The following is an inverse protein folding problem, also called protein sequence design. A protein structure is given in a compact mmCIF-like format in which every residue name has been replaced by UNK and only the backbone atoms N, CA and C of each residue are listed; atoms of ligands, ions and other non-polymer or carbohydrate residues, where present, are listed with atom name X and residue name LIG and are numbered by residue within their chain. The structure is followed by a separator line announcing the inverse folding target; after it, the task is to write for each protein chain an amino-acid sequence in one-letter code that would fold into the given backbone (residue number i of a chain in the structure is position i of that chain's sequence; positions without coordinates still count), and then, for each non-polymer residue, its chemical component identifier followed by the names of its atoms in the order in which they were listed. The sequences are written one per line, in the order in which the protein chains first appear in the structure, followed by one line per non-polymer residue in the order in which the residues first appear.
data_IF_950854934161
#
_entry.id   IF_950854934161
#
_cell.length_a   1.000
_cell.length_b   1.000
_cell.length_c   1.000
_cell.angle_alpha   90.00
_cell.angle_beta   90.00
_cell.angle_gamma   90.00
#
_symmetry.space_group_name_H-M   'P 1'
#
loop_
_entity.id
_entity.type
_entity.pdbx_description
1 polymer ?
#
# COMPACT_ATOMS: atom_id res chain seq x y z
N UNK A 1 -1.08 -25.83 2.72
CA UNK A 1 -1.59 -24.64 3.22
C UNK A 1 -1.24 -23.60 2.45
N UNK A 2 -2.35 -22.29 2.15
CA UNK A 2 -1.71 -21.45 1.88
C UNK A 2 -1.45 -20.19 3.05
N UNK A 3 -0.35 -19.76 3.28
CA UNK A 3 -0.42 -19.08 4.39
C UNK A 3 -0.15 -17.70 4.22
N UNK A 4 -0.96 -16.87 5.19
CA UNK A 4 -0.71 -15.28 4.77
C UNK A 4 0.46 -15.01 5.85
N UNK A 5 0.97 -14.34 4.60
CA UNK A 5 2.76 -13.26 5.06
C UNK A 5 1.81 -11.82 5.41
N UNK A 6 2.31 -10.99 6.26
CA UNK A 6 2.34 -9.99 6.94
C UNK A 6 3.41 -9.33 6.83
N UNK A 7 4.00 -8.31 6.03
CA UNK A 7 5.45 -7.39 6.04
C UNK A 7 4.59 -6.04 6.53
N UNK A 8 5.34 -5.56 7.51
CA UNK A 8 5.68 -4.12 7.74
C UNK A 8 6.68 -2.99 7.04
N UNK A 9 5.83 -1.95 6.09
CA UNK A 9 6.98 -1.33 5.60
C UNK A 9 7.47 0.05 5.97
N UNK A 10 8.26 0.32 6.70
CA UNK A 10 8.68 1.85 6.87
C UNK A 10 9.26 2.89 5.55
N UNK A 11 8.76 3.52 5.31
CA UNK A 11 8.72 4.62 4.19
C UNK A 11 8.73 6.12 4.37
N UNK A 12 10.02 7.17 4.08
CA UNK A 12 9.78 8.50 3.69
C UNK A 12 9.25 9.25 2.20
N UNK A 13 9.65 8.27 1.24
CA UNK A 13 9.51 8.70 0.14
C UNK A 13 8.68 7.24 -0.83
N UNK A 14 8.38 7.47 -2.24
CA UNK A 14 7.82 6.60 -2.83
C UNK A 14 8.27 5.54 -2.65
N UNK A 15 7.11 4.47 -2.67
CA UNK A 15 7.93 2.76 -2.61
C UNK A 15 6.96 2.22 -3.81
N UNK A 16 7.30 1.06 -4.74
CA UNK A 16 7.11 0.27 -5.05
C UNK A 16 6.02 -0.71 -4.82
N UNK A 17 5.26 -1.15 -5.27
CA UNK A 17 4.71 -2.18 -4.81
C UNK A 17 4.18 -3.53 -5.86
N UNK A 18 3.85 -4.60 -5.78
CA UNK A 18 3.74 -5.54 -6.66
C UNK A 18 2.56 -6.38 -6.06
N UNK A 19 1.28 -6.59 -6.86
CA UNK A 19 0.64 -7.87 -6.13
C UNK A 19 0.98 -9.69 -6.24
N UNK A 20 1.98 -9.49 -7.30
CA UNK A 20 2.06 -10.87 -7.55
C UNK A 20 1.17 -11.38 -8.09
N UNK A 21 0.06 -10.95 -8.65
CA UNK A 21 -1.08 -12.20 -8.99
C UNK A 21 -1.68 -12.40 -7.72
N UNK A 22 -1.70 -12.23 -6.40
CA UNK A 22 -2.53 -12.14 -5.64
C UNK A 22 -3.24 -11.26 -4.93
N UNK A 23 -4.51 -11.20 -3.78
CA UNK A 23 -4.88 -10.11 -3.08
C UNK A 23 -3.35 -9.24 -2.34
N UNK A 24 -3.57 -8.05 -2.33
CA UNK A 24 -3.22 -7.36 -1.11
C UNK A 24 -3.75 -6.73 -0.16
N UNK A 25 -4.31 -7.15 0.79
CA UNK A 25 -4.90 -5.88 2.23
C UNK A 25 -3.93 -5.59 2.73
N UNK A 26 -3.83 -3.81 2.67
CA UNK A 26 -3.00 -3.00 3.70
C UNK A 26 -3.81 -2.11 4.89
N UNK A 27 -2.96 -1.91 5.39
CA UNK A 27 -3.79 -0.67 6.43
C UNK A 27 -2.45 0.31 7.07
N UNK A 28 -2.86 2.05 6.70
CA UNK A 28 -1.89 2.45 7.52
C UNK A 28 -1.64 2.60 8.58
N UNK A 29 -0.63 2.34 9.32
CA UNK A 29 -0.17 2.35 10.81
C UNK A 29 0.68 3.16 11.09
N UNK A 30 1.44 3.69 10.35
CA UNK A 30 1.90 5.24 11.10
C UNK A 30 1.67 6.18 9.76
N UNK A 31 1.65 8.00 10.06
CA UNK A 31 1.40 8.77 9.41
C UNK A 31 0.39 8.85 9.07
N UNK A 32 -0.12 10.55 8.99
CA UNK A 32 -1.58 10.89 8.82
C UNK A 32 -2.10 9.98 7.55
N UNK A 33 -1.91 10.66 6.61
CA UNK A 33 -2.32 9.90 5.05
C UNK A 33 -0.68 9.13 4.46
N UNK A 34 -1.44 8.82 3.73
CA UNK A 34 -0.41 8.31 2.14
C UNK A 34 -1.59 7.93 1.01
N UNK A 35 -1.06 8.32 -0.56
CA UNK A 35 -1.61 8.28 -1.68
C UNK A 35 -1.31 6.98 -1.85
N UNK A 36 -2.24 6.28 -2.43
CA UNK A 36 -1.93 5.14 -3.42
C UNK A 36 -1.91 5.23 -4.97
N UNK A 37 -1.06 5.01 -5.93
CA UNK A 37 -1.22 5.48 -7.21
C UNK A 37 -0.71 4.37 -8.56
N UNK A 38 -1.60 3.93 -9.48
CA UNK A 38 -0.88 3.20 -10.48
C UNK A 38 0.11 3.75 -11.04
N UNK A 39 0.98 3.33 -11.74
CA UNK A 39 2.23 3.36 -12.90
C UNK A 39 1.05 3.60 -14.13
N UNK A 40 0.39 2.89 -14.22
CA UNK A 40 -0.23 2.18 -15.68
C UNK A 40 -1.73 2.46 -15.65
N UNK A 41 -2.14 3.43 -14.71
CA UNK A 41 -3.66 3.73 -14.72
C UNK A 41 -4.63 2.99 -14.61
N UNK A 42 -4.34 1.83 -13.90
CA UNK A 42 -5.53 0.70 -13.43
C UNK A 42 -6.66 1.26 -12.12
N UNK A 43 -6.23 2.12 -12.02
CA UNK A 43 -7.06 3.12 -10.87
C UNK A 43 -6.37 4.45 -10.81
N UNK A 44 -7.57 5.00 -10.33
CA UNK A 44 -7.30 6.96 -10.03
C UNK A 44 -7.01 7.27 -8.58
N UNK A 45 -5.99 7.57 -8.69
CA UNK A 45 -5.24 7.89 -7.15
C UNK A 45 -5.95 8.11 -5.91
N UNK A 46 -6.05 7.43 -5.05
CA UNK A 46 -6.49 7.91 -3.75
C UNK A 46 -5.53 7.90 -2.64
N UNK A 47 -6.60 8.71 -1.47
CA UNK A 47 -5.47 8.84 -0.05
C UNK A 47 -6.09 7.91 0.66
N UNK A 48 -5.73 7.32 1.82
CA UNK A 48 -5.81 6.75 2.65
C UNK A 48 -4.92 7.14 3.66
N UNK A 49 -6.34 7.24 4.95
CA UNK A 49 -5.92 7.89 6.19
C UNK A 49 -5.51 6.92 6.96
N UNK A 50 -4.54 7.34 8.35
CA UNK A 50 -4.30 6.60 9.41
C UNK A 50 -5.37 6.14 10.02
N UNK A 51 -4.86 4.32 10.28
CA UNK A 51 -6.04 3.29 10.62
C UNK A 51 -7.06 2.86 9.61
N UNK A 52 -7.17 3.35 8.34
CA UNK A 52 -7.75 2.74 7.23
C UNK A 52 -7.25 1.66 6.19
N UNK A 53 -8.21 0.61 6.51
CA UNK A 53 -7.81 -0.37 5.31
C UNK A 53 -8.78 -0.01 3.78
N UNK A 54 -7.07 -0.48 2.96
CA UNK A 54 -7.49 -0.59 1.66
C UNK A 54 -6.98 -2.11 0.88
N UNK A 55 -7.64 -2.25 -0.19
CA UNK A 55 -7.53 -4.38 -0.88
C UNK A 55 -7.18 -3.38 -1.89
N UNK A 56 -5.92 -4.04 -2.64
CA UNK A 56 -5.37 -3.96 -4.06
C UNK A 56 -5.77 -5.25 -4.89
N UNK A 57 -6.49 -5.24 -5.71
CA UNK A 57 -6.98 -6.59 -6.55
C UNK A 57 -5.51 -6.63 -7.10
N UNK A 58 -5.66 -8.46 -7.34
CA UNK A 58 -4.81 -9.09 -8.00
C UNK A 58 -4.05 -8.72 -9.45
N UNK A 59 -5.13 -7.99 -10.01
CA UNK A 59 -5.27 -7.34 -11.91
C UNK A 59 -4.63 -6.24 -11.84
N UNK A 60 -4.27 -5.10 -10.59
CA UNK A 60 -3.71 -4.01 -10.45
C UNK A 60 -2.31 -4.31 -10.85
N UNK A 61 -1.79 -5.55 -10.43
CA UNK A 61 -0.10 -5.58 -10.88
C UNK A 61 0.90 -4.64 -10.03
N UNK A 62 1.40 -4.01 -10.90
CA UNK A 62 2.27 -2.59 -9.92
C UNK A 62 1.69 -1.65 -9.62
N UNK A 63 1.66 -0.91 -8.65
CA UNK A 63 1.00 -0.16 -7.79
C UNK A 63 2.11 0.60 -6.84
N UNK A 64 2.12 1.77 -6.22
CA UNK A 64 2.91 2.70 -5.59
C UNK A 64 2.33 3.29 -4.42
N UNK A 65 3.35 3.58 -2.94
CA UNK A 65 2.45 4.18 -1.91
C UNK A 65 3.62 5.19 -1.87
N UNK A 66 3.21 6.74 -1.49
CA UNK A 66 4.21 7.73 -0.84
C UNK A 66 3.29 8.35 0.45
N UNK A 67 3.90 9.01 1.18
CA UNK A 67 3.57 10.34 1.96
C UNK A 67 2.62 11.48 1.30
N UNK A 68 1.80 11.77 1.80
CA UNK A 68 1.08 12.86 1.14
C UNK A 68 0.16 14.12 2.14
N UNK A 69 -0.46 14.79 1.83
CA UNK A 69 -0.69 15.99 2.41
C UNK A 69 0.06 16.33 3.58
N UNK A 70 -0.50 15.93 4.67
CA UNK A 70 -0.54 16.16 6.30
C UNK A 70 1.41 15.43 6.37
N UNK A 71 1.35 14.26 5.56
CA UNK A 71 2.56 13.53 5.95
C UNK A 71 3.74 13.92 4.88
N UNK A 72 3.28 14.90 3.89
CA UNK A 72 4.76 14.89 2.99
C UNK A 72 6.08 15.30 4.03
N UNK A 73 7.28 14.32 3.42
CA UNK A 73 8.32 15.00 4.18
C UNK A 73 8.70 14.03 5.48
N UNK A 74 7.76 13.13 5.97
CA UNK A 74 7.49 12.43 7.16
C UNK A 74 7.18 11.01 6.96
N UNK A 75 7.65 10.48 7.77
CA UNK A 75 7.64 8.65 7.81
C UNK A 75 6.12 8.58 7.82
N UNK A 76 5.92 7.39 7.26
CA UNK A 76 4.76 6.95 7.25
C UNK A 76 4.86 4.91 7.03
N UNK A 77 4.20 4.30 7.79
CA UNK A 77 4.17 2.79 7.52
C UNK A 77 2.74 2.18 6.92
N UNK A 78 2.82 1.27 6.47
CA UNK A 78 1.79 0.49 5.70
C UNK A 78 2.11 -1.27 6.55
N UNK A 79 1.26 -2.04 7.50
CA UNK A 79 1.04 -3.33 7.20
C UNK A 79 0.93 -3.95 6.02
N UNK A 80 1.22 -4.79 4.94
CA UNK A 80 0.75 -5.62 3.88
C UNK A 80 0.23 -6.96 4.39
N UNK A 81 -0.21 -7.38 4.17
CA UNK A 81 -0.65 -8.99 4.37
C UNK A 81 -1.53 -9.91 2.58
N UNK A 82 -0.85 -10.50 2.41
CA UNK A 82 -0.77 -11.20 1.30
C UNK A 82 -0.64 -12.80 1.36
N UNK A 83 -1.46 -13.51 0.25
CA UNK A 83 -1.07 -15.05 0.10
C UNK A 83 0.40 -15.54 0.08
N UNK A 84 1.11 -16.12 0.37
CA UNK A 84 2.57 -16.92 -0.06
C UNK A 84 1.83 -17.32 -0.73
N UNK A 85 2.78 -17.42 -2.13
CA UNK A 85 2.07 -18.87 -3.39
C UNK A 85 4.06 -19.18 -3.51
#
# INVERSE_FOLDING_TARGET
LEFIESRRHWFTGKVDHHTGGGVNVLNLVEGREAIVESPDGAFEPFVVHYAETFIVPAAVGAYSIRPYGESEGKECATIKAFVRT
#
